data_IF_861239026905
#
_entry.id   IF_861239026905
#
_cell.length_a   1.000
_cell.length_b   1.000
_cell.length_c   1.000
_cell.angle_alpha   90.00
_cell.angle_beta   90.00
_cell.angle_gamma   90.00
#
_symmetry.space_group_name_H-M   'P 1'
#
loop_
_entity.id
_entity.type
_entity.pdbx_description
1 polymer ?
#
# COMPACT_ATOMS: atom_id res chain seq x y z
N UNK A 1 5.75 7.26 2.53
CA UNK A 1 5.70 5.88 0.99
C UNK A 1 7.01 6.03 0.20
N UNK A 2 7.46 7.10 -0.53
CA UNK A 2 8.57 7.47 -1.28
C UNK A 2 9.99 6.47 0.22
N UNK A 3 10.18 6.06 1.05
CA UNK A 3 11.50 5.75 1.92
C UNK A 3 11.44 4.77 2.10
N UNK A 4 10.03 4.03 1.73
CA UNK A 4 9.97 2.32 1.79
C UNK A 4 10.17 1.68 0.47
N UNK A 5 10.03 2.48 -0.37
CA UNK A 5 10.07 1.78 -1.60
C UNK A 5 11.65 1.83 -2.63
N UNK A 6 12.36 0.77 -1.99
CA UNK A 6 13.85 0.73 -2.74
C UNK A 6 14.20 0.86 -4.34
N UNK A 7 13.58 1.38 -5.14
CA UNK A 7 13.21 1.70 -6.32
C UNK A 7 13.33 3.09 -6.51
N UNK A 8 14.04 3.97 -7.79
CA UNK A 8 14.25 5.16 -8.35
C UNK A 8 12.53 5.58 -8.66
N UNK A 9 12.38 4.82 -9.68
CA UNK A 9 10.76 5.07 -10.28
C UNK A 9 10.03 4.16 -10.57
N UNK A 10 9.25 3.94 -9.81
CA UNK A 10 8.34 2.53 -9.94
C UNK A 10 6.65 2.71 -9.97
N UNK A 11 5.46 1.87 -10.51
CA UNK A 11 4.30 1.99 -10.75
C UNK A 11 4.14 0.46 -9.51
N UNK A 12 3.72 1.04 -8.87
CA UNK A 12 3.21 -0.33 -7.32
C UNK A 12 1.03 -0.06 -7.18
N UNK A 13 0.67 -0.96 -6.83
CA UNK A 13 -0.59 -1.41 -6.92
C UNK A 13 -1.05 -1.40 -5.07
N UNK A 14 -1.58 -0.93 -4.70
CA UNK A 14 -1.79 -1.10 -3.02
C UNK A 14 -3.27 -1.12 -2.35
N UNK A 15 -3.86 -1.70 -1.40
CA UNK A 15 -5.23 -1.69 -1.09
C UNK A 15 -4.87 -0.43 0.52
N UNK A 16 -5.70 0.51 0.66
CA UNK A 16 -5.91 1.74 1.34
C UNK A 16 -6.82 0.84 2.73
N UNK A 17 -6.73 0.19 3.72
CA UNK A 17 -7.13 -0.13 4.65
C UNK A 17 -7.49 0.90 5.93
N UNK A 18 -8.50 1.11 6.17
CA UNK A 18 -8.62 1.99 7.48
C UNK A 18 -8.39 0.93 8.75
N UNK A 19 -7.38 1.78 9.72
CA UNK A 19 -6.82 0.67 10.94
C UNK A 19 -7.61 1.27 12.14
N UNK A 20 -8.15 0.54 13.59
CA UNK A 20 -7.56 1.33 14.94
C UNK A 20 -6.42 1.67 14.77
N UNK A 21 -6.31 3.11 15.51
CA UNK A 21 -5.12 3.38 15.57
C UNK A 21 -4.46 2.94 17.31
N UNK A 22 -5.08 2.13 17.81
CA UNK A 22 -4.77 1.39 19.30
C UNK A 22 -4.54 0.54 19.58
N UNK A 23 -5.55 -0.21 18.28
CA UNK A 23 -5.00 -2.31 18.19
C UNK A 23 -4.85 -2.67 17.06
N UNK A 24 -4.53 -1.67 15.90
CA UNK A 24 -3.91 -1.96 14.84
C UNK A 24 -4.88 -2.69 13.59
N UNK A 25 -6.14 -2.83 14.43
CA UNK A 25 -7.08 -3.77 13.60
C UNK A 25 -7.37 -3.33 12.33
N UNK A 26 -7.51 -4.21 10.96
CA UNK A 26 -8.22 -3.83 10.09
C UNK A 26 -9.82 -2.99 10.24
N UNK A 27 -10.06 -1.76 9.76
CA UNK A 27 -11.62 -1.49 9.78
C UNK A 27 -12.22 -1.44 8.32
N UNK A 28 -13.72 -1.86 8.25
CA UNK A 28 -14.80 -1.43 7.13
C UNK A 28 -14.05 -1.15 6.29
N UNK A 29 -13.93 -0.64 4.74
CA UNK A 29 -14.35 0.14 4.16
C UNK A 29 -14.97 1.40 4.16
N UNK A 30 -16.13 0.99 4.33
CA UNK A 30 -17.00 2.36 5.00
C UNK A 30 -16.24 3.68 5.53
N UNK A 31 -15.25 2.82 6.78
CA UNK A 31 -14.27 4.13 7.33
C UNK A 31 -13.48 4.90 6.65
N UNK A 32 -12.85 4.51 5.76
CA UNK A 32 -12.36 5.32 4.87
C UNK A 32 -12.98 6.54 3.73
N UNK A 33 -14.34 6.07 3.68
CA UNK A 33 -15.43 7.33 3.11
C UNK A 33 -15.82 8.47 3.78
N UNK A 34 -15.68 7.85 5.58
CA UNK A 34 -15.40 9.44 6.34
C UNK A 34 -14.08 10.60 6.06
N UNK A 35 -13.13 9.41 6.11
CA UNK A 35 -11.61 10.18 5.52
C UNK A 35 -11.67 10.95 3.96
N UNK A 36 -12.46 10.82 3.22
CA UNK A 36 -12.46 11.67 2.11
C UNK A 36 -13.14 12.99 2.20
N UNK A 37 -12.40 13.68 2.12
CA UNK A 37 -12.16 15.64 2.48
C UNK A 37 -11.80 16.12 1.70
N UNK A 38 -12.24 17.77 1.20
CA UNK A 38 -11.41 18.37 0.89
C UNK A 38 -10.46 19.45 1.23
N UNK A 39 -11.26 19.37 2.77
CA UNK A 39 -10.37 20.48 3.55
C UNK A 39 -9.90 19.56 4.56
N UNK A 40 -8.90 19.83 5.69
CA UNK A 40 -8.51 19.51 6.92
C UNK A 40 -8.13 17.77 6.56
N UNK A 41 -7.33 17.65 5.78
CA UNK A 41 -6.70 16.57 5.72
C UNK A 41 -5.88 16.06 6.65
N UNK A 42 -4.75 17.10 7.25
CA UNK A 42 -4.33 16.84 8.50
C UNK A 42 -5.16 16.09 9.73
N UNK A 43 -6.11 16.75 9.62
CA UNK A 43 -7.26 16.03 11.14
C UNK A 43 -7.63 15.00 10.78
N UNK A 44 -8.20 14.90 9.56
CA UNK A 44 -8.84 13.17 8.74
C UNK A 44 -7.49 12.18 8.83
N UNK A 45 -6.16 12.76 8.58
CA UNK A 45 -5.14 11.91 8.68
C UNK A 45 -5.37 10.95 10.22
N UNK A 46 -5.34 11.89 11.29
CA UNK A 46 -5.17 11.61 12.34
C UNK A 46 -6.20 11.03 13.31
N UNK A 47 -7.46 11.43 12.62
CA UNK A 47 -8.98 10.50 12.90
C UNK A 47 -9.29 9.42 12.18
N UNK A 48 -8.72 9.18 11.14
CA UNK A 48 -9.26 7.82 10.51
C UNK A 48 -7.05 7.35 9.65
N UNK A 49 -6.87 6.99 10.55
CA UNK A 49 -5.16 6.63 10.38
C UNK A 49 -5.53 5.23 9.71
N UNK A 50 -4.87 5.10 8.60
CA UNK A 50 -4.67 3.65 7.46
C UNK A 50 -3.31 3.32 7.13
N UNK A 51 -3.71 2.11 6.53
CA UNK A 51 -2.33 1.42 6.33
C UNK A 51 -2.17 0.42 4.99
N UNK A 52 -1.21 0.50 4.32
CA UNK A 52 -1.27 0.36 2.74
C UNK A 52 -0.59 -1.21 2.43
N UNK A 53 -1.51 -2.10 1.65
CA UNK A 53 -1.45 -3.46 1.83
C UNK A 53 -0.97 -3.37 0.32
N UNK A 54 0.26 -3.39 -0.15
CA UNK A 54 0.76 -3.20 -1.30
C UNK A 54 0.53 -5.16 -1.88
N UNK A 55 0.10 -4.91 -3.16
CA UNK A 55 -0.07 -6.68 -4.15
C UNK A 55 -0.14 -6.65 -5.65
N UNK A 56 0.40 -5.89 -5.94
CA UNK A 56 1.09 -5.61 -7.47
C UNK A 56 2.58 -5.13 -7.46
N UNK A 57 2.84 -5.28 -8.74
CA UNK A 57 4.53 -4.15 -9.43
C UNK A 57 4.05 -4.68 -10.84
N UNK A 58 3.99 -3.12 -11.31
CA UNK A 58 3.53 -2.74 -12.94
C UNK A 58 4.79 -2.63 -13.62
N UNK A 59 5.56 -1.64 -12.98
CA UNK A 59 7.11 -0.86 -13.54
C UNK A 59 8.02 -0.74 -12.34
N UNK A 60 9.47 -0.87 -12.48
CA UNK A 60 10.60 -1.07 -11.37
C UNK A 60 11.47 -0.23 -12.09
N UNK A 61 12.16 0.79 -12.28
CA UNK A 61 13.54 0.71 -12.85
C UNK A 61 14.11 1.26 -14.61
N UNK A 62 13.02 1.37 -15.34
CA UNK A 62 12.84 1.40 -16.76
C UNK A 62 12.50 -0.14 -17.23
N UNK A 63 12.05 -1.04 -15.74
CA UNK A 63 11.17 -2.31 -16.48
C UNK A 63 9.60 -2.25 -16.41
N UNK A 64 9.31 -2.43 -17.53
CA UNK A 64 7.68 -3.01 -17.67
C UNK A 64 7.67 -4.45 -17.34
N UNK A 65 6.95 -4.42 -16.19
CA UNK A 65 6.28 -5.99 -15.93
C UNK A 65 4.55 -6.34 -16.01
N UNK A 66 3.81 -5.23 -16.89
CA UNK A 66 2.76 -5.50 -16.90
C UNK A 66 2.51 -7.20 -17.89
N UNK A 67 3.54 -7.82 -18.63
CA UNK A 67 3.21 -8.80 -19.45
C UNK A 67 4.08 -9.80 -18.31
N UNK A 68 4.42 -9.70 -17.34
CA UNK A 68 5.25 -10.53 -16.85
C UNK A 68 3.77 -11.90 -15.74
N UNK A 69 4.37 -12.84 -15.47
CA UNK A 69 3.15 -13.56 -14.80
C UNK A 69 3.33 -13.06 -13.37
N UNK A 70 1.73 -13.13 -12.55
CA UNK A 70 1.56 -13.04 -11.44
C UNK A 70 2.82 -13.04 -10.20
N UNK A 71 3.23 -14.23 -9.90
CA UNK A 71 4.45 -14.64 -9.05
C UNK A 71 5.57 -13.71 -8.98
N UNK A 72 6.03 -13.40 -10.35
CA UNK A 72 7.33 -12.99 -10.83
C UNK A 72 7.41 -11.13 -10.26
N UNK A 73 5.87 -10.78 -10.63
CA UNK A 73 5.44 -9.02 -10.19
C UNK A 73 5.61 -9.15 -8.72
N UNK A 74 5.18 -9.95 -8.07
CA UNK A 74 4.78 -10.36 -6.25
C UNK A 74 6.69 -10.30 -6.30
N UNK A 75 7.14 -10.96 -6.44
CA UNK A 75 8.39 -11.19 -6.18
C UNK A 75 8.89 -9.95 -6.52
N UNK A 76 9.63 -9.48 -7.16
CA UNK A 76 9.54 -8.25 -7.30
C UNK A 76 8.56 -6.85 -6.28
N UNK A 77 8.18 -6.82 -6.24
CA UNK A 77 7.34 -6.24 -5.18
C UNK A 77 7.57 -6.09 -3.97
N UNK A 78 7.97 -7.65 -3.54
CA UNK A 78 8.28 -8.23 -1.97
C UNK A 78 10.04 -7.56 -1.80
N UNK A 79 10.35 -7.81 -2.78
CA UNK A 79 12.19 -7.60 -3.06
C UNK A 79 12.34 -5.31 -2.63
N UNK A 80 11.65 -4.99 -3.38
CA UNK A 80 11.52 -3.24 -3.32
C UNK A 80 10.69 -2.48 -1.77
N UNK A 81 9.76 -3.80 -1.46
CA UNK A 81 8.59 -2.39 -0.49
C UNK A 81 9.64 -2.90 1.02
N UNK A 82 10.03 -2.14 1.46
CA UNK A 82 10.59 -2.00 3.05
C UNK A 82 9.34 -1.93 3.85
N UNK A 83 8.60 -3.28 4.19
CA UNK A 83 7.56 -3.51 4.94
C UNK A 83 8.23 -2.86 6.53
N UNK A 84 6.60 -1.48 7.01
CA UNK A 84 6.89 -1.38 8.55
C UNK A 84 5.03 -0.90 8.89
N UNK A 85 5.13 -0.47 10.01
CA UNK A 85 3.77 -0.69 10.33
C UNK A 85 2.94 -0.44 9.67
N UNK A 86 3.15 0.61 9.18
CA UNK A 86 1.39 0.56 8.03
C UNK A 86 1.41 0.81 6.70
N UNK A 87 2.84 0.04 6.34
CA UNK A 87 3.31 -0.20 4.87
C UNK A 87 3.28 -1.79 4.72
N UNK A 88 2.89 -2.71 4.13
CA UNK A 88 2.93 -4.11 4.16
C UNK A 88 2.96 -4.34 2.59
N UNK A 89 3.42 -5.76 2.61
CA UNK A 89 3.34 -6.55 1.25
C UNK A 89 2.03 -7.59 1.74
N UNK A 90 0.89 -7.49 0.99
CA UNK A 90 -0.40 -8.33 0.92
C UNK A 90 0.59 -9.48 0.91
N UNK A 91 -0.46 -10.81 1.77
CA UNK A 91 -0.46 -12.27 1.81
C UNK A 91 -1.25 -12.90 0.50
N UNK A 92 -0.50 -13.52 -0.14
CA UNK A 92 -1.21 -13.88 -1.41
C UNK A 92 -1.19 -15.48 -1.29
N UNK A 93 -2.66 -16.44 -1.78
CA UNK A 93 -2.46 -17.32 -1.73
C UNK A 93 -2.42 -18.51 -2.85
N UNK A 94 -1.71 -19.47 -3.05
CA UNK A 94 -1.30 -20.23 -3.82
C UNK A 94 -2.23 -21.03 -4.15
#
# INVERSE_FOLDING_TARGET
>A
MKKYVGAKDAIIEAECVAIDPDTEEMKPFQELMHRRRKYGIRKAMKEYPVSLFMFDALYVDGRDLTLEPYPVRHKILEEIIKQADRVRVAEYLI
#
